data_IF_141587875063
#
_entry.id   IF_141587875063
#
_cell.length_a   1.000
_cell.length_b   1.000
_cell.length_c   1.000
_cell.angle_alpha   90.00
_cell.angle_beta   90.00
_cell.angle_gamma   90.00
#
_symmetry.space_group_name_H-M   'P 1'
#
loop_
_entity.id
_entity.type
_entity.pdbx_description
1 polymer ?
#
# COMPACT_ATOMS: atom_id res chain seq x y z
N UNK A 1 -66.16 11.65 -46.94
CA UNK A 1 -64.85 12.08 -46.22
C UNK A 1 -64.39 11.30 -45.50
N UNK A 2 -64.68 10.07 -45.00
CA UNK A 2 -63.92 9.00 -44.30
C UNK A 2 -63.31 7.86 -44.54
N UNK A 3 -63.11 7.79 -45.57
CA UNK A 3 -61.74 6.49 -46.02
C UNK A 3 -60.37 7.31 -45.80
N UNK A 4 -60.16 8.38 -45.73
CA UNK A 4 -58.81 9.03 -46.05
C UNK A 4 -58.40 8.86 -44.32
N UNK A 5 -59.30 8.81 -43.46
CA UNK A 5 -58.62 8.89 -42.19
C UNK A 5 -57.92 7.50 -41.60
N UNK A 6 -58.27 6.25 -41.75
CA UNK A 6 -58.33 5.57 -41.61
C UNK A 6 -57.02 4.72 -42.17
N UNK A 7 -56.62 5.15 -43.03
CA UNK A 7 -55.14 5.05 -43.82
C UNK A 7 -54.34 5.53 -43.30
N UNK A 8 -54.60 7.08 -42.79
CA UNK A 8 -53.52 7.82 -42.04
C UNK A 8 -53.27 7.15 -41.03
N UNK A 9 -54.35 6.81 -40.28
CA UNK A 9 -53.78 6.03 -38.64
C UNK A 9 -53.48 5.12 -39.07
N UNK A 10 -53.66 4.07 -39.88
CA UNK A 10 -53.27 3.01 -39.77
C UNK A 10 -51.76 3.08 -40.14
N UNK A 11 -51.41 3.87 -40.97
CA UNK A 11 -49.67 4.48 -41.54
C UNK A 11 -49.09 4.49 -40.05
N UNK A 12 -49.51 5.58 -39.51
CA UNK A 12 -49.16 6.11 -38.27
C UNK A 12 -48.98 4.97 -37.31
N UNK A 13 -49.62 3.41 -36.67
CA UNK A 13 -49.79 3.22 -36.19
C UNK A 13 -48.53 1.63 -36.69
N UNK A 14 -48.30 1.93 -37.90
CA UNK A 14 -47.42 0.34 -38.40
C UNK A 14 -46.04 1.53 -38.43
N UNK A 15 -46.18 2.49 -38.55
CA UNK A 15 -44.65 3.61 -38.38
C UNK A 15 -44.23 3.29 -36.88
N UNK A 16 -44.85 3.50 -35.97
CA UNK A 16 -45.10 3.91 -34.35
C UNK A 16 -44.50 2.19 -34.20
N UNK A 17 -44.85 1.35 -34.49
CA UNK A 17 -44.77 0.01 -34.46
C UNK A 17 -43.36 -0.82 -34.97
N UNK A 18 -43.08 -0.11 -36.33
CA UNK A 18 -41.90 -0.42 -36.24
C UNK A 18 -40.58 0.22 -35.92
N UNK A 19 -40.97 1.64 -35.79
CA UNK A 19 -40.30 2.19 -34.26
C UNK A 19 -39.90 1.77 -33.12
N UNK A 20 -40.88 1.21 -32.85
CA UNK A 20 -40.83 0.63 -31.17
C UNK A 20 -40.35 -0.95 -30.94
N UNK A 21 -40.16 -1.77 -32.58
CA UNK A 21 -39.19 -2.83 -32.99
C UNK A 21 -37.85 -2.33 -32.58
N UNK A 22 -37.74 -1.60 -33.09
CA UNK A 22 -36.01 -1.03 -33.40
C UNK A 22 -35.38 -0.15 -32.33
N UNK A 23 -36.41 0.31 -31.71
CA UNK A 23 -35.90 0.93 -30.54
C UNK A 23 -35.86 -0.37 -29.11
N UNK A 24 -36.62 -1.43 -29.23
CA UNK A 24 -36.11 -2.36 -28.84
C UNK A 24 -35.23 -3.07 -29.01
N UNK A 25 -35.01 -3.66 -30.07
CA UNK A 25 -33.34 -3.79 -30.59
C UNK A 25 -32.54 -3.26 -30.18
N UNK A 26 -32.24 -2.10 -30.55
CA UNK A 26 -31.23 -1.31 -30.07
C UNK A 26 -30.86 -1.08 -28.17
N UNK A 27 -32.19 -0.85 -27.86
CA UNK A 27 -32.16 -1.33 -26.10
C UNK A 27 -31.76 -2.88 -25.79
N UNK A 28 -31.48 -3.75 -26.38
CA UNK A 28 -30.93 -5.60 -26.30
C UNK A 28 -29.97 -5.31 -26.73
N UNK A 29 -29.44 -4.37 -27.53
CA UNK A 29 -28.39 -4.39 -27.80
C UNK A 29 -27.42 -3.35 -26.69
N UNK A 30 -27.50 -2.48 -26.58
CA UNK A 30 -27.56 -1.57 -25.37
C UNK A 30 -27.33 -2.44 -24.13
N UNK A 31 -27.89 -3.22 -23.66
CA UNK A 31 -27.87 -4.30 -22.94
C UNK A 31 -26.65 -5.26 -22.85
N UNK A 32 -26.77 -5.75 -23.41
CA UNK A 32 -25.83 -7.23 -24.27
C UNK A 32 -24.29 -5.97 -23.98
N UNK A 33 -23.80 -5.13 -24.75
CA UNK A 33 -23.02 -4.05 -24.41
C UNK A 33 -22.43 -3.83 -23.06
N UNK A 34 -23.45 -3.11 -22.50
CA UNK A 34 -23.38 -3.37 -20.76
C UNK A 34 -22.78 -4.64 -20.32
N UNK A 35 -23.49 -5.62 -20.29
CA UNK A 35 -23.65 -6.89 -19.85
C UNK A 35 -21.82 -7.12 -20.03
N UNK A 36 -21.89 -7.00 -21.39
CA UNK A 36 -19.99 -7.53 -22.15
C UNK A 36 -19.39 -6.73 -20.88
N UNK A 37 -19.20 -5.21 -20.88
CA UNK A 37 -18.57 -4.65 -20.28
C UNK A 37 -18.12 -4.34 -18.96
N UNK A 38 -19.31 -4.96 -18.16
CA UNK A 38 -19.54 -5.64 -16.70
C UNK A 38 -18.02 -6.53 -16.07
N UNK A 39 -17.99 -7.50 -17.44
CA UNK A 39 -18.27 -8.87 -17.50
C UNK A 39 -16.71 -8.46 -17.28
N UNK A 40 -16.01 -7.61 -18.31
CA UNK A 40 -14.63 -7.70 -18.40
C UNK A 40 -14.30 -6.38 -17.40
N UNK A 41 -15.04 -5.67 -17.12
CA UNK A 41 -14.68 -5.03 -15.83
C UNK A 41 -14.47 -5.95 -14.67
N UNK A 42 -15.10 -6.82 -14.40
CA UNK A 42 -14.75 -8.02 -13.08
C UNK A 42 -13.60 -8.63 -13.28
N UNK A 43 -13.46 -9.20 -14.83
CA UNK A 43 -12.47 -10.46 -15.00
C UNK A 43 -10.99 -9.37 -15.04
N UNK A 44 -10.88 -8.33 -15.31
CA UNK A 44 -9.77 -7.13 -14.90
C UNK A 44 -9.45 -6.73 -13.36
N UNK A 45 -10.68 -6.68 -12.94
CA UNK A 45 -10.28 -6.60 -11.36
C UNK A 45 -10.03 -7.59 -10.43
N UNK A 46 -9.92 -8.64 -10.66
CA UNK A 46 -9.69 -9.91 -10.53
C UNK A 46 -8.00 -10.04 -10.96
N UNK A 47 -7.89 -9.36 -12.41
CA UNK A 47 -6.63 -10.00 -12.64
C UNK A 47 -5.44 -8.92 -11.67
N UNK A 48 -5.96 -7.71 -11.90
CA UNK A 48 -5.64 -6.54 -10.72
C UNK A 48 -5.29 -7.15 -9.11
N UNK A 49 -5.96 -8.15 -8.64
CA UNK A 49 -5.92 -8.58 -7.42
C UNK A 49 -5.10 -9.48 -7.63
N UNK A 50 -4.98 -10.17 -8.39
CA UNK A 50 -4.41 -11.34 -8.50
C UNK A 50 -2.99 -11.25 -8.67
N UNK A 51 -2.83 -10.23 -9.32
CA UNK A 51 -1.09 -8.98 -9.81
C UNK A 51 -0.58 -8.71 -8.77
N UNK A 52 -1.59 -8.19 -7.93
CA UNK A 52 -1.33 -7.22 -6.54
C UNK A 52 -0.68 -8.24 -5.67
N UNK A 53 -1.78 -9.48 -5.54
CA UNK A 53 -1.44 -10.29 -4.74
C UNK A 53 -0.23 -10.99 -4.80
N UNK A 54 0.12 -11.38 -5.94
CA UNK A 54 1.16 -12.23 -6.82
C UNK A 54 2.37 -11.20 -6.64
N UNK A 55 2.30 -9.98 -6.25
CA UNK A 55 3.23 -8.98 -6.11
C UNK A 55 3.59 -8.57 -4.72
N UNK A 56 2.83 -8.77 -4.04
CA UNK A 56 3.04 -8.86 -2.39
C UNK A 56 3.29 -10.20 -2.27
N UNK A 57 3.28 -11.34 -2.80
CA UNK A 57 3.66 -12.89 -2.19
C UNK A 57 5.12 -12.92 -2.66
N UNK A 58 5.16 -12.22 -3.76
CA UNK A 58 7.42 -12.11 -4.31
C UNK A 58 7.44 -11.17 -3.46
N UNK A 59 7.50 -10.04 -3.01
CA UNK A 59 8.01 -9.10 -2.12
C UNK A 59 8.87 -10.18 -0.75
N UNK A 60 7.94 -11.01 -0.43
CA UNK A 60 8.38 -11.79 0.78
C UNK A 60 9.54 -12.99 0.15
N UNK A 61 9.13 -13.15 -1.35
CA UNK A 61 10.46 -14.57 -1.73
C UNK A 61 11.07 -14.19 -2.10
N UNK A 62 11.60 -12.57 -2.69
CA UNK A 62 12.66 -11.94 -3.52
C UNK A 62 13.43 -11.37 -2.15
N UNK A 63 13.03 -11.14 -0.79
CA UNK A 63 13.27 -10.89 0.48
C UNK A 63 14.42 -11.63 1.42
N UNK A 64 13.85 -13.09 0.99
CA UNK A 64 14.72 -14.07 1.63
C UNK A 64 16.11 -14.62 0.74
N UNK A 65 17.40 -14.39 1.32
CA UNK A 65 18.43 -14.98 0.31
C UNK A 65 18.50 -16.47 0.28
N UNK A 66 17.84 -17.03 0.68
CA UNK A 66 17.34 -18.46 0.27
C UNK A 66 16.20 -18.30 -0.67
N UNK A 67 15.78 -19.01 -1.70
CA UNK A 67 14.90 -18.94 -2.80
C UNK A 67 14.00 -20.29 -2.06
N UNK A 68 12.78 -19.72 -1.42
CA UNK A 68 12.04 -20.62 -0.98
C UNK A 68 11.12 -21.45 -2.34
N UNK A 69 10.44 -22.59 -1.94
CA UNK A 69 9.88 -23.28 -3.42
C UNK A 69 8.94 -22.18 -3.93
N UNK A 70 8.77 -22.10 -5.24
CA UNK A 70 7.84 -20.77 -5.83
C UNK A 70 6.37 -21.35 -5.46
N UNK A 71 6.19 -22.21 -4.39
CA UNK A 71 4.40 -22.87 -4.74
C UNK A 71 3.96 -23.14 -3.81
N UNK A 72 4.50 -21.68 -3.17
CA UNK A 72 3.11 -20.77 -1.96
C UNK A 72 2.69 -19.69 -2.09
N UNK A 73 3.19 -18.98 -3.26
CA UNK A 73 2.17 -18.33 -3.84
C UNK A 73 1.24 -19.17 -5.25
N UNK A 74 -0.20 -18.53 -4.88
CA UNK A 74 -1.16 -18.80 -5.35
C UNK A 74 -0.44 -19.25 -7.08
N UNK A 75 -0.46 -20.18 -7.98
CA UNK A 75 -0.16 -20.28 -9.25
C UNK A 75 -1.65 -21.01 -10.00
N UNK A 76 -2.10 -19.85 -10.70
CA UNK A 76 -3.18 -20.48 -11.44
C UNK A 76 -2.00 -21.35 -12.47
N UNK A 77 -2.78 -22.60 -12.91
CA UNK A 77 -2.06 -23.86 -13.33
C UNK A 77 -1.96 -23.71 -14.97
N UNK A 78 -2.67 -22.40 -15.22
CA UNK A 78 -2.43 -22.18 -16.91
C UNK A 78 -1.22 -20.32 -17.44
N UNK A 79 -1.24 -20.40 -15.81
CA UNK A 79 -0.24 -18.90 -15.97
C UNK A 79 0.85 -18.53 -15.32
N UNK A 80 2.14 -18.60 -16.10
CA UNK A 80 3.23 -18.90 -14.89
C UNK A 80 3.51 -16.73 -15.19
N UNK A 81 3.77 -16.26 -14.15
CA UNK A 81 4.15 -15.12 -13.68
C UNK A 81 6.11 -15.66 -13.31
N UNK A 82 6.67 -14.49 -13.79
CA UNK A 82 7.68 -14.55 -13.04
C UNK A 82 8.22 -13.19 -12.85
N UNK A 83 8.65 -12.72 -11.76
CA UNK A 83 9.35 -11.40 -11.58
C UNK A 83 10.95 -11.34 -10.98
N UNK A 84 11.57 -11.00 -11.63
CA UNK A 84 13.17 -10.61 -11.73
C UNK A 84 13.57 -9.52 -11.43
N UNK A 85 14.74 -9.06 -10.64
CA UNK A 85 15.12 -8.29 -10.28
C UNK A 85 16.24 -7.70 -11.36
N UNK A 86 16.02 -6.39 -12.03
CA UNK A 86 17.10 -5.47 -13.21
C UNK A 86 18.21 -5.13 -12.14
N UNK A 87 19.00 -4.76 -13.24
CA UNK A 87 20.78 -4.05 -12.93
C UNK A 87 20.39 -2.45 -11.87
N UNK A 88 18.94 -1.95 -12.39
CA UNK A 88 18.96 -0.61 -11.67
C UNK A 88 18.40 -1.23 -10.37
N UNK A 89 18.79 -0.67 -9.12
CA UNK A 89 18.03 -1.07 -8.21
C UNK A 89 16.91 -0.70 -7.73
N UNK A 90 15.43 -1.14 -7.60
CA UNK A 90 14.00 -0.27 -7.55
C UNK A 90 13.39 -1.46 -8.86
N UNK A 91 14.05 -1.50 -9.98
CA UNK A 91 13.31 -2.08 -11.41
C UNK A 91 13.20 -3.44 -11.36
N UNK A 92 11.94 -4.39 -11.96
CA UNK A 92 11.59 -5.56 -11.98
C UNK A 92 11.24 -5.50 -13.23
N UNK A 93 11.62 -6.74 -13.37
CA UNK A 93 11.07 -7.50 -14.29
C UNK A 93 9.84 -8.26 -14.02
N UNK A 94 8.65 -7.63 -14.99
CA UNK A 94 7.39 -8.82 -14.73
C UNK A 94 6.63 -9.28 -15.75
N UNK A 95 7.33 -10.80 -16.18
CA UNK A 95 6.82 -11.57 -16.90
C UNK A 95 5.56 -12.43 -16.86
N UNK A 96 4.68 -12.44 -17.71
CA UNK A 96 3.86 -13.52 -17.58
C UNK A 96 3.50 -14.57 -18.96
N UNK A 97 3.27 -15.63 -18.77
CA UNK A 97 2.97 -16.54 -19.77
C UNK A 97 1.56 -17.62 -19.55
N UNK A 98 0.91 -17.44 -20.73
CA UNK A 98 -0.36 -18.22 -20.93
C UNK A 98 0.21 -19.12 -22.18
N UNK A 99 0.61 -20.02 -22.04
CA UNK A 99 0.48 -21.30 -23.45
C UNK A 99 2.41 -21.32 -23.87
N UNK A 100 1.60 -20.44 -25.66
CA UNK A 100 2.89 -19.73 -26.66
C UNK A 100 3.21 -18.44 -25.93
N UNK A 101 1.75 -17.63 -25.31
CA UNK A 101 2.09 -16.02 -25.39
C UNK A 101 2.51 -15.61 -24.37
N UNK A 102 3.92 -14.77 -24.54
CA UNK A 102 4.76 -14.35 -23.10
C UNK A 102 4.81 -13.04 -23.31
N UNK A 103 4.23 -12.23 -22.33
CA UNK A 103 4.39 -10.68 -22.19
C UNK A 103 5.47 -10.24 -21.17
N UNK A 104 6.02 -9.08 -20.98
CA UNK A 104 6.67 -8.43 -20.32
C UNK A 104 6.74 -7.19 -19.99
N UNK A 105 6.72 -6.43 -18.78
CA UNK A 105 6.73 -5.35 -18.17
C UNK A 105 7.80 -5.07 -17.77
N UNK A 106 7.99 -4.01 -17.52
CA UNK A 106 9.19 -3.45 -16.33
C UNK A 106 8.81 -2.35 -15.60
N UNK A 107 8.46 -3.03 -14.08
CA UNK A 107 8.21 -2.04 -13.08
C UNK A 107 9.25 -1.23 -12.06
N UNK A 108 9.04 -0.17 -12.15
CA UNK A 108 9.95 0.55 -10.66
C UNK A 108 9.23 1.01 -9.81
N UNK A 109 9.65 0.67 -8.60
CA UNK A 109 9.01 0.30 -6.88
C UNK A 109 9.60 2.29 -6.54
N UNK A 110 9.05 3.04 -6.38
CA UNK A 110 9.88 4.11 -5.97
C UNK A 110 10.39 5.21 -6.68
N UNK A 111 11.14 6.27 -6.46
CA UNK A 111 11.57 7.44 -7.56
C UNK A 111 13.38 6.74 -7.45
N UNK A 112 13.95 6.51 -6.44
CA UNK A 112 14.80 6.39 -6.08
C UNK A 112 15.54 5.20 -5.18
N UNK A 113 16.70 4.51 -5.54
CA UNK A 113 17.58 3.63 -5.12
C UNK A 113 17.03 3.15 -3.25
N UNK A 114 17.00 4.79 -2.90
CA UNK A 114 16.91 4.29 -1.10
C UNK A 114 15.69 4.37 -0.66
N UNK A 115 14.68 4.52 -1.50
CA UNK A 115 13.39 4.78 -0.54
C UNK A 115 13.04 3.26 0.07
N UNK A 116 13.59 2.50 0.12
CA UNK A 116 13.67 1.48 0.96
C UNK A 116 13.70 1.54 2.94
N UNK A 117 14.06 2.51 3.06
CA UNK A 117 14.56 2.74 4.09
C UNK A 117 15.45 4.39 4.55
N UNK A 118 14.09 5.33 5.12
CA UNK A 118 14.47 6.67 5.00
C UNK A 118 13.87 7.31 6.02
N UNK A 119 15.24 7.57 6.98
CA UNK A 119 15.00 7.99 8.34
C UNK A 119 15.10 9.56 7.63
N UNK A 120 14.28 10.75 7.97
CA UNK A 120 14.39 12.08 7.23
C UNK A 120 14.68 12.77 8.95
N UNK A 121 16.42 13.52 8.04
CA UNK A 121 17.29 13.55 9.49
C UNK A 121 17.41 15.31 10.10
N UNK A 122 15.57 15.90 9.82
CA UNK A 122 15.51 17.30 10.04
C UNK A 122 15.31 17.42 11.12
N UNK A 123 14.98 16.28 12.31
CA UNK A 123 14.36 16.69 13.51
C UNK A 123 14.89 15.91 14.73
N UNK A 124 15.95 15.00 14.62
CA UNK A 124 16.90 14.40 15.71
C UNK A 124 18.10 15.45 16.17
N UNK A 125 18.37 15.97 17.39
CA UNK A 125 18.98 16.92 17.83
C UNK A 125 20.39 15.93 18.00
N UNK A 126 20.87 14.77 18.33
CA UNK A 126 21.76 13.87 18.81
C UNK A 126 21.54 12.46 18.82
N UNK A 127 23.16 12.18 18.11
CA UNK A 127 23.23 10.72 18.37
C UNK A 127 22.48 9.58 18.09
N UNK A 128 22.17 9.57 16.66
CA UNK A 128 21.89 7.87 16.36
C UNK A 128 22.82 6.81 15.51
N UNK A 129 22.84 5.50 16.21
CA UNK A 129 23.84 5.03 15.33
C UNK A 129 23.07 4.00 14.30
N UNK A 130 23.28 4.31 13.00
CA UNK A 130 22.84 3.47 11.78
C UNK A 130 24.09 2.10 11.62
N UNK A 131 23.63 1.11 10.65
CA UNK A 131 23.97 0.03 10.90
C UNK A 131 24.75 1.07 9.44
N UNK A 132 24.27 1.00 8.46
CA UNK A 132 24.66 1.03 6.88
C UNK A 132 24.77 2.53 6.37
N UNK A 133 25.61 2.51 5.27
CA UNK A 133 25.50 3.88 3.86
C UNK A 133 23.98 3.55 3.34
N UNK A 134 23.51 3.21 3.85
CA UNK A 134 21.96 2.95 2.75
C UNK A 134 20.86 4.69 3.30
N UNK A 135 21.42 4.84 4.49
CA UNK A 135 20.65 5.59 5.73
C UNK A 135 21.49 7.11 4.80
N UNK A 136 20.80 7.81 4.06
CA UNK A 136 21.43 9.15 4.01
C UNK A 136 20.41 10.09 5.13
N UNK A 137 21.72 11.00 5.78
CA UNK A 137 21.44 11.80 7.05
C UNK A 137 20.83 12.89 6.54
N UNK A 138 20.05 13.67 5.50
CA UNK A 138 19.90 14.99 4.99
C UNK A 138 19.11 14.12 3.98
N UNK A 139 17.83 14.05 4.04
CA UNK A 139 17.07 14.20 2.43
C UNK A 139 15.59 13.79 2.25
N UNK A 140 14.89 15.17 2.45
CA UNK A 140 12.99 15.62 2.43
C UNK A 140 12.84 14.61 0.78
N UNK A 141 11.85 14.11 0.73
CA UNK A 141 10.20 14.45 0.53
C UNK A 141 9.35 13.70 0.17
N UNK A 142 9.83 12.13 -0.45
CA UNK A 142 9.10 11.48 -0.84
C UNK A 142 8.73 9.95 -0.22
N UNK A 143 7.59 9.51 0.58
CA UNK A 143 7.08 8.78 1.09
C UNK A 143 6.99 7.17 0.53
N UNK A 144 7.80 6.54 0.38
CA UNK A 144 8.24 5.01 -0.82
C UNK A 144 8.05 6.29 -2.60
N UNK A 145 8.24 6.76 -2.53
CA UNK A 145 7.90 7.87 -4.16
C UNK A 145 6.38 8.50 -3.79
N UNK A 146 5.43 8.48 -3.59
CA UNK A 146 4.75 9.63 -2.47
C UNK A 146 4.95 10.65 -2.66
N UNK A 147 4.04 11.37 -3.07
CA UNK A 147 4.19 12.64 -2.39
C UNK A 147 3.29 13.74 -1.62
N UNK A 148 2.04 12.77 -1.28
CA UNK A 148 1.30 12.97 0.35
C UNK A 148 1.12 11.70 0.67
N UNK A 149 0.26 11.75 1.94
CA UNK A 149 -0.58 11.32 2.94
C UNK A 149 -1.45 10.46 2.29
N UNK A 150 -2.21 11.08 1.90
CA UNK A 150 -3.14 10.77 1.29
C UNK A 150 -3.17 9.28 0.63
N UNK A 151 -1.99 9.68 -0.28
CA UNK A 151 -1.98 8.33 -1.43
C UNK A 151 -1.50 7.06 -1.04
N UNK A 152 -0.67 7.32 0.34
CA UNK A 152 -0.32 6.58 1.20
C UNK A 152 -1.28 5.55 1.43
N UNK A 153 -1.27 6.17 2.37
CA UNK A 153 -2.76 5.60 3.55
C UNK A 153 -3.39 4.33 3.08
N UNK A 154 -4.01 4.44 1.58
CA UNK A 154 -4.97 3.30 0.68
C UNK A 154 -3.75 2.14 0.87
N UNK A 155 -2.32 2.09 0.66
CA UNK A 155 -1.77 1.51 0.30
C UNK A 155 -0.90 0.43 1.88
N UNK A 156 -1.43 1.37 2.38
CA UNK A 156 -0.90 1.06 4.05
C UNK A 156 -1.39 -0.37 4.41
N UNK A 157 -2.92 -0.08 4.69
CA UNK A 157 -3.55 -1.02 5.45
C UNK A 157 -5.01 -0.16 5.89
N UNK A 158 -5.61 -0.96 6.83
CA UNK A 158 -6.48 -0.64 7.95
C UNK A 158 -5.97 0.53 8.63
N UNK A 159 -7.61 1.51 8.76
CA UNK A 159 -7.26 2.66 9.09
C UNK A 159 -8.28 2.31 10.62
N UNK A 160 -7.44 2.91 11.61
CA UNK A 160 -7.70 3.14 13.29
C UNK A 160 -8.17 4.89 13.16
N UNK A 161 -9.37 5.19 13.16
CA UNK A 161 -9.72 6.67 13.70
C UNK A 161 -9.62 7.21 15.13
N UNK A 162 -8.63 7.74 15.72
CA UNK A 162 -8.36 7.34 17.22
C UNK A 162 -9.92 8.31 17.85
N UNK A 163 -10.29 7.56 18.50
CA UNK A 163 -11.90 8.77 19.21
C UNK A 163 -10.41 10.09 20.33
N UNK A 164 -9.89 9.03 21.18
CA UNK A 164 -9.14 9.95 22.36
C UNK A 164 -7.53 9.55 22.50
N UNK A 165 -6.52 10.38 22.72
CA UNK A 165 -5.02 9.85 22.57
C UNK A 165 -5.15 9.21 24.02
N UNK A 166 -5.37 9.05 25.28
CA UNK A 166 -4.96 7.56 26.15
C UNK A 166 -5.18 6.08 25.43
N UNK A 167 -6.92 6.43 24.57
CA UNK A 167 -7.43 4.87 24.57
C UNK A 167 -6.61 4.49 23.08
N UNK A 168 -5.65 5.06 22.61
CA UNK A 168 -5.31 5.05 21.13
C UNK A 168 -4.38 3.74 21.31
N UNK A 169 -3.80 3.51 22.30
CA UNK A 169 -2.79 2.06 22.68
C UNK A 169 -3.18 0.91 22.90
N UNK A 170 -4.91 0.89 23.35
CA UNK A 170 -5.80 -0.63 23.68
C UNK A 170 -6.55 -0.43 22.06
N UNK A 171 -6.90 -0.02 21.49
CA UNK A 171 -7.48 0.26 20.19
C UNK A 171 -6.66 -0.46 19.21
N UNK A 172 -5.20 -0.03 19.56
CA UNK A 172 -4.13 -0.32 18.40
C UNK A 172 -3.76 -1.71 19.01
N UNK A 173 -3.75 -1.99 20.13
CA UNK A 173 -3.68 -3.77 20.61
C UNK A 173 -4.78 -4.75 20.05
N UNK A 174 -5.94 -4.13 20.11
CA UNK A 174 -7.22 -5.10 19.82
C UNK A 174 -7.30 -5.16 18.28
N UNK A 175 -6.57 -4.13 17.45
CA UNK A 175 -6.39 -4.21 16.29
C UNK A 175 -5.51 -5.33 15.66
N UNK A 176 -4.53 -5.13 16.34
CA UNK A 176 -3.18 -6.37 16.63
C UNK A 176 -3.37 -7.92 16.63
N UNK A 177 -4.52 -8.15 17.56
CA UNK A 177 -4.75 -8.64 18.48
C UNK A 177 -5.73 -9.51 17.27
N UNK A 178 -6.97 -8.58 16.18
CA UNK A 178 -7.27 -9.16 15.08
C UNK A 178 -6.21 -9.94 13.81
N UNK A 179 -4.99 -9.95 13.95
CA UNK A 179 -4.41 -10.23 12.63
C UNK A 179 -4.40 -9.07 11.85
N UNK A 180 -4.76 -7.89 11.94
CA UNK A 180 -4.44 -6.85 11.40
C UNK A 180 -2.80 -6.29 11.51
N UNK A 181 -2.24 -6.10 10.66
CA UNK A 181 0.01 -5.92 10.51
C UNK A 181 0.09 -4.54 10.53
N UNK A 182 -0.78 -3.91 9.51
CA UNK A 182 -0.62 -3.11 8.95
C UNK A 182 -1.75 -2.16 9.30
N UNK A 183 -1.29 -0.74 9.82
CA UNK A 183 -2.28 0.11 10.62
C UNK A 183 -2.25 1.28 10.43
N UNK A 184 -2.65 2.44 10.05
CA UNK A 184 -3.22 3.88 9.66
C UNK A 184 -4.02 4.38 11.03
N UNK A 185 -3.19 4.82 11.94
CA UNK A 185 -3.37 5.50 13.00
C UNK A 185 -3.68 7.13 13.03
N UNK A 186 -4.94 7.42 13.24
CA UNK A 186 -5.19 8.94 12.43
C UNK A 186 -5.75 9.57 14.00
N UNK A 187 -5.16 10.49 14.18
CA UNK A 187 -5.61 11.42 15.58
C UNK A 187 -4.28 11.66 16.38
N UNK A 188 -4.36 11.81 17.18
CA UNK A 188 -3.67 11.82 18.68
C UNK A 188 -3.28 10.40 18.84
N UNK A 189 -2.32 10.21 19.76
CA UNK A 189 -1.71 8.74 20.28
C UNK A 189 -1.08 8.68 21.39
N UNK A 190 -1.28 8.13 22.63
CA UNK A 190 -0.61 7.72 23.31
C UNK A 190 -0.09 6.14 23.45
N UNK A 191 0.64 5.77 23.59
CA UNK A 191 0.94 4.32 23.55
C UNK A 191 2.10 4.08 25.21
N UNK A 192 1.75 3.25 26.03
CA UNK A 192 2.54 3.02 27.28
C UNK A 192 3.53 2.15 26.97
N UNK A 193 4.54 2.02 27.97
CA UNK A 193 5.43 1.08 27.69
C UNK A 193 5.34 -0.21 27.27
N UNK A 194 4.30 -0.73 28.49
CA UNK A 194 3.35 -2.02 28.68
C UNK A 194 2.71 -2.30 27.23
N UNK A 195 1.96 -1.73 26.64
CA UNK A 195 1.21 -1.64 25.31
C UNK A 195 2.34 -1.80 24.05
N UNK A 196 3.20 -1.35 24.42
CA UNK A 196 4.63 -1.04 23.74
C UNK A 196 5.47 -2.65 23.09
N UNK A 197 5.34 -3.19 24.31
CA UNK A 197 6.00 -4.40 24.81
C UNK A 197 4.81 -5.66 24.47
N UNK A 198 3.69 -5.31 24.08
CA UNK A 198 2.93 -6.11 24.06
C UNK A 198 2.84 -6.19 22.28
N UNK A 199 2.40 -4.99 21.92
CA UNK A 199 2.86 -4.60 20.07
C UNK A 199 4.18 -5.22 19.44
N UNK A 200 5.56 -5.06 20.41
CA UNK A 200 6.91 -5.57 19.74
C UNK A 200 6.77 -7.59 19.80
N UNK A 201 6.05 -7.84 21.18
CA UNK A 201 5.36 -9.18 21.61
C UNK A 201 5.30 -9.98 19.54
N UNK A 202 4.41 -9.16 19.72
CA UNK A 202 3.06 -9.43 18.32
C UNK A 202 4.16 -9.36 17.44
N UNK A 203 5.25 -8.76 17.09
CA UNK A 203 5.35 -8.38 15.88
C UNK A 203 6.80 -9.49 15.64
N UNK A 204 7.06 -10.55 16.65
CA UNK A 204 8.11 -11.35 16.63
C UNK A 204 7.74 -12.44 15.62
N UNK A 205 6.52 -12.44 15.79
CA UNK A 205 5.82 -13.82 14.96
C UNK A 205 5.53 -13.22 13.49
N UNK A 206 4.90 -11.83 13.16
CA UNK A 206 4.48 -11.26 11.96
C UNK A 206 5.21 -10.06 12.11
N UNK A 207 6.01 -9.42 11.00
CA UNK A 207 6.53 -8.11 10.88
C UNK A 207 4.90 -7.09 11.44
N UNK A 208 4.99 -6.18 11.78
CA UNK A 208 3.91 -4.86 12.08
C UNK A 208 4.55 -3.61 11.89
N UNK A 209 3.25 -3.39 10.92
CA UNK A 209 3.81 -2.04 10.02
C UNK A 209 2.70 -0.73 10.66
N UNK A 210 3.22 0.15 11.63
CA UNK A 210 2.52 1.29 11.62
C UNK A 210 2.56 2.88 11.26
N UNK A 211 1.81 3.42 10.78
CA UNK A 211 1.90 4.64 10.28
C UNK A 211 0.70 5.65 11.41
N UNK A 212 1.56 6.85 12.20
CA UNK A 212 1.05 7.58 12.45
C UNK A 212 0.73 8.21 12.32
N UNK A 213 -0.66 9.17 12.05
CA UNK A 213 -0.55 10.74 11.55
C UNK A 213 -1.72 11.33 12.38
N UNK A 214 -1.40 12.72 12.70
CA UNK A 214 -2.22 13.23 13.49
C UNK A 214 -1.16 14.58 13.99
N UNK A 215 -1.39 15.09 14.74
CA UNK A 215 -0.50 16.09 15.88
C UNK A 215 0.16 16.07 16.84
N UNK A 216 -0.17 15.08 17.43
CA UNK A 216 0.44 14.44 19.21
C UNK A 216 0.65 13.11 19.07
N UNK A 217 1.63 12.55 19.41
CA UNK A 217 2.68 11.12 20.07
C UNK A 217 3.00 11.06 21.23
N UNK A 218 2.70 10.56 22.27
CA UNK A 218 3.29 10.20 22.92
C UNK A 218 3.53 8.40 22.84
N UNK A 219 4.76 8.17 22.74
CA UNK A 219 5.36 6.59 22.74
C UNK A 219 6.45 6.69 23.76
N UNK A 220 6.15 5.80 24.79
CA UNK A 220 6.85 5.41 25.72
C UNK A 220 7.35 3.77 24.99
N UNK A 221 8.43 3.52 24.81
CA UNK A 221 9.22 3.02 23.93
C UNK A 221 10.22 1.21 24.96
N UNK A 222 9.96 0.60 24.47
CA UNK A 222 11.13 -0.64 24.97
C UNK A 222 10.68 -2.23 24.36
N UNK A 223 12.22 -2.38 24.12
CA UNK A 223 12.49 -3.71 23.07
C UNK A 223 11.96 -3.10 21.29
N UNK A 224 12.13 -4.19 21.06
CA UNK A 224 12.80 -4.06 19.23
C UNK A 224 11.38 -4.32 18.77
N UNK A 225 10.65 -3.27 18.35
CA UNK A 225 9.61 -3.14 16.79
C UNK A 225 10.18 -4.05 16.00
N UNK A 226 9.38 -5.16 15.09
CA UNK A 226 9.71 -5.80 14.38
C UNK A 226 9.11 -5.40 13.03
N UNK A 227 8.95 -4.45 12.09
CA UNK A 227 8.43 -3.79 10.90
C UNK A 227 8.93 -2.55 10.37
N UNK A 228 7.69 -1.99 10.48
CA UNK A 228 8.07 -0.19 9.68
C UNK A 228 7.43 -0.11 10.89
N UNK A 229 8.09 1.44 11.33
CA UNK A 229 7.70 2.77 12.07
C UNK A 229 7.32 4.05 11.39
N UNK A 230 6.06 4.11 10.77
CA UNK A 230 6.37 5.61 10.29
C UNK A 230 5.28 6.66 10.88
N UNK A 231 5.53 8.05 11.49
CA UNK A 231 5.42 9.01 11.80
C UNK A 231 5.30 10.24 10.70
N UNK A 232 3.83 11.05 10.82
CA UNK A 232 3.41 12.14 10.14
C UNK A 232 2.80 12.83 10.70
N UNK A 233 3.55 14.22 11.52
CA UNK A 233 2.70 15.09 11.69
C UNK A 233 2.24 16.29 10.70
N UNK A 234 1.12 16.51 10.78
CA UNK A 234 0.22 17.21 10.06
C UNK A 234 0.28 19.22 9.92
N UNK A 235 0.11 19.05 11.72
CA UNK A 235 0.05 20.35 12.46
C UNK A 235 1.24 21.13 13.19
N UNK A 236 1.19 22.14 12.98
CA UNK A 236 2.78 23.09 12.97
C UNK A 236 3.14 23.48 14.82
N UNK A 237 2.16 24.02 15.32
CA UNK A 237 2.65 25.02 16.88
C UNK A 237 2.58 24.25 18.10
N UNK A 238 1.55 23.75 18.53
CA UNK A 238 1.64 23.56 20.20
C UNK A 238 1.11 21.71 20.29
N UNK A 239 1.64 20.90 19.85
CA UNK A 239 1.64 19.16 19.37
C UNK A 239 3.22 18.92 19.39
N UNK A 240 3.17 18.32 20.45
CA UNK A 240 4.69 17.17 20.42
C UNK A 240 4.75 16.14 20.13
N UNK A 241 5.82 15.17 19.73
CA UNK A 241 5.97 14.35 19.40
C UNK A 241 7.17 13.64 20.63
N UNK A 242 6.60 12.81 21.73
CA UNK A 242 7.34 12.71 22.72
C UNK A 242 7.68 11.06 22.34
N UNK A 243 9.16 10.88 21.99
CA UNK A 243 9.05 9.15 22.39
C UNK A 243 10.36 9.51 23.41
N UNK A 244 9.59 8.34 24.42
CA UNK A 244 10.41 8.06 26.01
C UNK A 244 10.83 6.83 26.14
N UNK A 245 12.15 6.02 26.05
CA UNK A 245 13.04 5.29 26.17
C UNK A 245 13.76 5.11 24.81
N UNK A 246 14.75 3.59 25.04
CA UNK A 246 15.40 3.57 23.98
C UNK A 246 14.77 2.87 22.33
N UNK A 247 14.25 3.74 21.61
CA UNK A 247 13.70 2.97 20.42
C UNK A 247 14.71 2.23 19.93
N UNK A 248 13.99 0.77 19.50
CA UNK A 248 14.72 -0.15 18.39
C UNK A 248 13.87 -0.65 17.89
N UNK A 249 14.07 -0.64 16.05
CA UNK A 249 13.32 -0.85 15.21
C UNK A 249 14.41 -2.22 14.18
N UNK A 250 13.58 -3.14 13.88
CA UNK A 250 14.59 -4.07 12.89
C UNK A 250 13.65 -4.12 11.84
N UNK A 251 13.82 -3.44 10.69
CA UNK A 251 13.05 -2.95 9.52
C UNK A 251 13.46 -1.60 9.95
N UNK A 252 12.04 -0.89 9.32
CA UNK A 252 12.26 0.79 8.56
C UNK A 252 11.90 1.80 9.54
N UNK A 253 12.56 3.04 9.81
CA UNK A 253 11.57 3.95 10.68
C UNK A 253 11.87 5.31 9.67
N UNK A 254 10.76 5.86 9.67
CA UNK A 254 10.26 7.25 9.02
C UNK A 254 9.47 8.57 9.41
N UNK A 255 9.87 9.35 9.47
CA UNK A 255 9.85 10.54 10.41
C UNK A 255 9.62 11.90 9.21
N UNK A 256 8.18 12.11 9.60
CA UNK A 256 8.08 13.43 8.73
C UNK A 256 7.06 14.36 10.21
N UNK A 257 8.27 15.25 10.33
CA UNK A 257 7.90 15.69 11.82
C UNK A 257 8.20 17.33 10.93
N UNK A 258 7.27 18.47 11.87
CA UNK A 258 7.38 19.81 11.77
C UNK A 258 8.18 20.44 12.71
N UNK A 259 8.43 19.84 13.89
CA UNK A 259 9.83 20.57 14.94
C UNK A 259 10.13 19.12 15.55
N UNK A 260 11.41 19.27 15.83
CA UNK A 260 12.70 18.87 16.24
C UNK A 260 12.14 17.29 17.58
N UNK A 261 12.44 15.87 17.66
CA UNK A 261 11.93 15.13 19.07
C UNK A 261 13.20 15.68 19.79
N UNK A 262 12.73 16.22 20.97
CA UNK A 262 13.68 15.85 22.00
C UNK A 262 13.89 14.57 22.73
N UNK A 263 15.19 14.08 22.25
CA UNK A 263 15.14 12.19 22.81
C UNK A 263 15.83 12.84 23.93
N UNK A 264 15.22 12.21 24.81
CA UNK A 264 15.98 12.67 25.98
C UNK A 264 16.66 11.54 26.66
N UNK A 265 17.08 10.50 26.17
CA UNK A 265 17.40 9.20 26.68
C UNK A 265 18.03 8.30 25.76
N UNK A 266 18.74 6.72 25.73
CA UNK A 266 20.18 7.18 25.03
C UNK A 266 19.39 5.91 23.73
N UNK A 267 19.75 6.99 22.68
CA UNK A 267 20.22 6.37 21.02
C UNK A 267 18.80 6.00 20.74
N UNK A 268 18.46 6.02 19.00
CA UNK A 268 17.79 5.61 18.62
C UNK A 268 18.55 4.13 18.01
N UNK A 269 17.95 2.96 17.96
CA UNK A 269 18.93 2.06 17.30
C UNK A 269 18.10 1.61 16.07
N UNK A 270 17.98 1.43 15.03
CA UNK A 270 17.49 1.13 13.86
C UNK A 270 18.55 0.07 13.27
N UNK A 271 17.96 -1.42 13.12
CA UNK A 271 18.90 -2.64 12.77
C UNK A 271 18.17 -2.85 11.27
N UNK A 272 19.45 -2.90 10.31
CA UNK A 272 18.47 -2.80 9.06
C UNK A 272 18.62 -4.26 8.83
N UNK A 273 17.20 -4.65 8.47
CA UNK A 273 16.85 -5.84 8.17
C UNK A 273 16.73 -6.08 6.47
N UNK A 274 17.57 -6.32 5.36
CA UNK A 274 17.31 -5.92 4.40
C UNK A 274 15.79 -6.89 3.85
N UNK A 275 15.79 -7.93 4.55
CA UNK A 275 14.80 -9.05 4.10
C UNK A 275 12.94 -7.61 4.17
N UNK A 276 13.09 -7.14 5.07
CA UNK A 276 11.86 -6.53 5.75
C UNK A 276 11.98 -5.67 5.22
N UNK A 277 13.06 -4.71 4.91
CA UNK A 277 12.95 -3.24 4.12
C UNK A 277 12.73 -3.93 2.85
N UNK A 278 12.96 -4.82 2.14
CA UNK A 278 12.50 -5.22 0.92
C UNK A 278 11.10 -5.44 0.83
N UNK A 279 10.40 -6.05 1.80
CA UNK A 279 9.05 -6.54 1.51
C UNK A 279 8.43 -5.45 2.07
N UNK A 280 8.61 -4.84 2.87
CA UNK A 280 8.07 -3.23 3.03
C UNK A 280 7.89 -2.18 1.90
N UNK A 281 9.10 -2.63 0.94
CA UNK A 281 9.25 -1.13 -0.09
C UNK A 281 8.16 -1.67 -0.83
N UNK A 282 7.92 -3.07 -1.17
CA UNK A 282 6.95 -4.17 -2.29
C UNK A 282 5.50 -3.42 -1.92
N UNK A 283 5.51 -3.69 -0.78
CA UNK A 283 3.84 -3.39 -0.41
C UNK A 283 3.78 -2.03 -0.17
N UNK A 284 4.53 -1.04 0.03
CA UNK A 284 3.89 0.38 0.26
C UNK A 284 4.84 1.51 -1.19
N UNK A 285 5.48 1.05 -2.05
CA UNK A 285 6.19 1.78 -2.83
C UNK A 285 5.06 1.82 -4.20
N UNK A 286 5.20 3.36 -4.67
CA UNK A 286 4.32 3.90 -5.83
C UNK A 286 5.25 3.05 -6.92
N UNK A 287 4.13 2.36 -7.30
CA UNK A 287 4.76 1.59 -8.60
C UNK A 287 4.45 2.32 -9.62
N UNK A 288 5.54 2.41 -10.72
CA UNK A 288 5.12 2.66 -12.17
C UNK A 288 5.82 1.88 -13.32
N UNK A 289 4.87 1.96 -14.21
CA UNK A 289 6.04 1.35 -15.29
C UNK A 289 6.77 2.55 -16.63
N UNK A 290 7.86 1.59 -16.39
CA UNK A 290 9.12 2.04 -17.55
C UNK A 290 8.70 1.72 -18.87
N UNK A 291 8.45 0.08 -19.01
CA UNK A 291 8.80 -0.38 -20.32
C UNK A 291 7.23 -1.21 -20.01
N UNK A 292 6.56 -1.30 -21.30
CA UNK A 292 4.81 -1.97 -20.98
C UNK A 292 3.88 -1.42 -20.36
N UNK A 293 3.00 -2.19 -20.30
CA UNK A 293 1.94 -1.51 -18.78
C UNK A 293 1.12 -2.49 -18.33
N UNK A 294 1.10 -2.65 -17.20
CA UNK A 294 -0.07 -3.52 -16.64
C UNK A 294 -1.10 -4.14 -17.73
N UNK A 295 -1.84 -3.07 -18.30
CA UNK A 295 -2.56 -3.51 -19.83
C UNK A 295 -2.55 -4.13 -21.24
N UNK A 296 -1.07 -4.73 -21.03
CA UNK A 296 -0.31 -5.16 -21.98
C UNK A 296 -0.58 -6.97 -21.76
N UNK A 297 -0.77 -7.18 -20.55
CA UNK A 297 -1.09 -8.54 -19.72
C UNK A 297 -2.56 -9.11 -19.78
#
# INVERSE_FOLDING_TARGET
MNSNKGYVLLMVLTLLFVLGFLALDNARYLANAISSQSYMYQKRARLDWQLESMLNCVAVYLSSMQPPSTDDCPKAPEIQVLIEPLSQRNQFQIQVSKNSVATSAVMQLGEREQDYAMISNIAVSHSYSTTSSLVDPAGLLSFYGYDSIESLQHRWGSVLEVASKPTCGDELLARLQQSQRDVVIKGSCAVSAQQWQQMTNISQLTPVNLLFIGSSFDLSVSSTLQGVLAIWQTESVDMQVNITGSLSIDGGLHLHLLQVIEASEPGWVIRENTQRLQEARFKFAKRSWRVGSWRDF
#
